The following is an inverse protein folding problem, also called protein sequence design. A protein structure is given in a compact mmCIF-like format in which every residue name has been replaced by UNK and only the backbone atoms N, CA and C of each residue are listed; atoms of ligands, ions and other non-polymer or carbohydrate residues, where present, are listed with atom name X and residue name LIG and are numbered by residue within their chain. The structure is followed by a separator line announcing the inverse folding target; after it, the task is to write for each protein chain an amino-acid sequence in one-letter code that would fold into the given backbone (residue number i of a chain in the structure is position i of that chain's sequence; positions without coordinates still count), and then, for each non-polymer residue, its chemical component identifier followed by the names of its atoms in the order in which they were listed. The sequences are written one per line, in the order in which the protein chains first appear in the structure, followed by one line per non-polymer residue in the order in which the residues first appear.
data_IF_034185361517
#
_entry.id   IF_034185361517
#
_cell.length_a   1.000
_cell.length_b   1.000
_cell.length_c   1.000
_cell.angle_alpha   90.00
_cell.angle_beta   90.00
_cell.angle_gamma   90.00
#
_symmetry.space_group_name_H-M   'P 1'
#
loop_
_entity.id
_entity.type
_entity.pdbx_description
1 polymer ?
#
# COMPACT_ATOMS: atom_id res chain seq x y z
N UNK A 1 -0.88 19.37 -29.92
CA UNK A 1 -0.79 20.05 -28.66
C UNK A 1 -1.77 19.94 -27.43
N UNK A 2 -2.51 20.25 -27.83
CA UNK A 2 -4.24 19.92 -26.85
C UNK A 2 -4.43 18.39 -26.21
N UNK A 3 -4.03 17.73 -27.08
CA UNK A 3 -3.92 16.16 -26.65
C UNK A 3 -3.09 16.18 -25.53
N UNK A 4 -2.00 16.21 -25.66
CA UNK A 4 -0.72 15.80 -24.84
C UNK A 4 -0.84 16.56 -23.38
N UNK A 5 -1.15 17.54 -23.10
CA UNK A 5 -1.82 18.48 -22.15
C UNK A 5 -2.76 18.15 -21.32
N UNK A 6 -3.72 17.84 -22.36
CA UNK A 6 -5.00 16.58 -21.83
C UNK A 6 -4.10 15.13 -20.98
N UNK A 7 -3.29 14.84 -21.61
CA UNK A 7 -3.00 13.40 -21.37
C UNK A 7 -2.04 13.64 -19.94
N UNK A 8 -1.42 15.03 -19.93
CA UNK A 8 -0.18 15.13 -18.99
C UNK A 8 -1.55 15.50 -17.60
N UNK A 9 -2.35 16.32 -17.81
CA UNK A 9 -3.42 16.37 -16.41
C UNK A 9 -4.43 15.57 -16.07
N UNK A 10 -4.64 14.30 -16.97
CA UNK A 10 -5.10 12.94 -16.46
C UNK A 10 -4.30 12.41 -16.14
N UNK A 11 -2.83 12.08 -15.93
CA UNK A 11 -2.11 11.46 -15.51
C UNK A 11 -1.64 12.48 -13.65
N UNK A 12 -2.14 13.40 -13.70
CA UNK A 12 -1.79 14.14 -12.52
C UNK A 12 -3.18 13.86 -11.35
N UNK A 13 -4.12 13.74 -11.88
CA UNK A 13 -5.36 13.77 -11.23
C UNK A 13 -5.29 11.99 -11.01
N UNK A 14 -4.78 11.08 -11.31
CA UNK A 14 -4.78 9.44 -10.74
C UNK A 14 -4.37 9.51 -9.87
N UNK A 15 -2.79 10.14 -9.47
CA UNK A 15 -2.07 10.63 -8.92
C UNK A 15 -2.59 11.13 -7.06
N UNK A 16 -3.38 12.26 -7.73
CA UNK A 16 -4.14 12.52 -6.70
C UNK A 16 -5.03 11.86 -5.52
N UNK A 17 -5.69 10.72 -6.58
CA UNK A 17 -6.78 10.00 -5.98
C UNK A 17 -6.82 9.11 -4.98
N UNK A 18 -5.77 8.75 -4.83
CA UNK A 18 -5.43 7.18 -3.20
C UNK A 18 -4.48 8.02 -2.22
N UNK A 19 -5.00 8.28 -1.82
CA UNK A 19 -4.10 8.26 -0.14
C UNK A 19 -4.45 7.23 1.20
N UNK A 20 -3.31 6.03 1.38
CA UNK A 20 -3.58 5.29 2.19
C UNK A 20 -3.53 6.01 3.82
N UNK A 21 -4.41 5.40 4.60
CA UNK A 21 -4.39 5.07 5.51
C UNK A 21 -4.89 6.58 6.36
N UNK A 22 -5.51 6.91 6.04
CA UNK A 22 -6.98 7.98 6.19
C UNK A 22 -8.42 7.86 5.78
N UNK A 23 -9.60 8.30 6.14
CA UNK A 23 -10.86 8.45 5.93
C UNK A 23 -10.70 9.25 4.33
N UNK A 24 -11.57 8.71 3.50
CA UNK A 24 -11.63 10.48 2.90
C UNK A 24 -12.03 11.94 2.89
N UNK A 25 -11.08 12.92 2.54
CA UNK A 25 -11.55 14.30 3.55
C UNK A 25 -12.72 14.53 2.65
N UNK A 26 -12.92 14.28 1.43
CA UNK A 26 -14.18 14.88 0.75
C UNK A 26 -15.37 13.36 0.74
N UNK A 27 -16.03 13.64 0.88
CA UNK A 27 -17.26 12.33 1.41
C UNK A 27 -17.69 12.03 -0.09
N UNK A 28 -17.64 10.91 -0.32
CA UNK A 28 -18.63 10.78 -1.56
C UNK A 28 -19.85 11.00 -1.96
N UNK A 29 -20.60 11.85 -0.68
CA UNK A 29 -21.85 12.22 -1.08
C UNK A 29 -21.51 13.72 -1.14
N UNK A 30 -20.25 14.59 -1.31
CA UNK A 30 -20.32 15.50 -1.33
C UNK A 30 -19.77 15.99 -2.70
N UNK A 31 -19.35 14.74 -3.40
CA UNK A 31 -19.09 14.65 -5.18
C UNK A 31 -20.37 14.45 -5.82
N UNK A 32 -20.86 15.89 -6.18
CA UNK A 32 -21.92 16.29 -7.58
C UNK A 32 -21.33 15.60 -8.84
N UNK A 33 -20.01 15.29 -9.38
CA UNK A 33 -19.59 15.48 -10.60
C UNK A 33 -19.87 13.48 -11.06
N UNK A 34 -20.54 13.36 -12.15
CA UNK A 34 -21.00 11.78 -12.69
C UNK A 34 -18.95 12.09 -13.29
N UNK A 35 -18.65 10.63 -13.66
CA UNK A 35 -17.91 9.57 -14.02
C UNK A 35 -17.87 10.13 -15.50
N UNK A 36 -16.93 10.45 -16.43
CA UNK A 36 -16.80 11.23 -17.46
C UNK A 36 -16.88 9.47 -18.19
N UNK A 37 -17.67 10.74 -19.35
CA UNK A 37 -18.41 9.09 -20.52
C UNK A 37 -17.16 8.73 -21.10
N UNK A 38 -16.46 7.42 -20.94
CA UNK A 38 -15.10 6.93 -21.63
C UNK A 38 -15.49 7.31 -23.37
N UNK A 39 -14.07 8.20 -23.76
CA UNK A 39 -14.05 8.75 -25.18
C UNK A 39 -14.08 7.29 -25.83
N UNK A 40 -14.54 7.36 -27.27
CA UNK A 40 -14.56 6.48 -28.35
C UNK A 40 -12.93 6.20 -28.87
N UNK A 41 -12.32 7.15 -28.78
CA UNK A 41 -11.04 7.63 -29.32
C UNK A 41 -9.83 6.56 -28.93
N UNK A 42 -9.15 5.94 -29.86
CA UNK A 42 -7.95 4.65 -29.19
C UNK A 42 -7.06 5.09 -28.28
N UNK A 43 -6.73 6.04 -28.22
CA UNK A 43 -5.73 6.43 -27.77
C UNK A 43 -5.94 7.59 -26.15
N UNK A 44 -7.02 7.81 -26.02
CA UNK A 44 -7.74 8.40 -25.06
C UNK A 44 -8.45 8.00 -24.20
N UNK A 45 -9.64 6.89 -24.77
CA UNK A 45 -10.38 5.99 -23.68
C UNK A 45 -10.37 4.90 -22.79
N UNK A 46 -9.08 4.50 -23.16
CA UNK A 46 -8.25 3.48 -22.17
C UNK A 46 -7.96 4.41 -20.65
N UNK A 47 -7.49 5.59 -21.21
CA UNK A 47 -7.27 6.29 -19.89
C UNK A 47 -8.91 7.35 -18.79
N UNK A 48 -9.62 7.22 -19.95
CA UNK A 48 -10.94 7.37 -19.40
C UNK A 48 -11.11 6.12 -18.40
N UNK A 49 -11.57 4.59 -19.03
CA UNK A 49 -11.92 3.76 -18.28
C UNK A 49 -11.14 3.67 -16.91
N UNK A 50 -9.45 3.90 -17.39
CA UNK A 50 -8.36 3.81 -15.95
C UNK A 50 -8.96 4.69 -14.76
N UNK A 51 -8.97 6.00 -15.24
CA UNK A 51 -9.79 7.17 -14.31
C UNK A 51 -10.91 6.66 -13.41
N UNK A 52 -12.09 6.09 -14.06
CA UNK A 52 -12.94 5.23 -14.05
C UNK A 52 -12.88 4.28 -12.67
N UNK A 53 -11.98 3.52 -13.09
CA UNK A 53 -11.69 2.32 -11.51
C UNK A 53 -10.65 2.79 -11.25
N UNK A 54 -9.79 3.81 -10.97
CA UNK A 54 -9.32 4.42 -9.72
C UNK A 54 -10.48 4.83 -9.05
N UNK A 55 -10.95 5.65 -9.17
CA UNK A 55 -12.09 6.41 -8.78
C UNK A 55 -13.04 5.14 -7.98
N UNK A 56 -13.42 4.40 -8.84
CA UNK A 56 -14.02 3.15 -8.25
C UNK A 56 -13.14 2.48 -7.04
N UNK A 57 -12.19 2.40 -7.36
CA UNK A 57 -11.13 1.65 -6.09
C UNK A 57 -11.08 2.76 -4.85
N UNK A 58 -10.54 3.83 -5.34
CA UNK A 58 -10.59 4.87 -4.09
C UNK A 58 -11.91 4.95 -3.48
N UNK A 59 -12.90 4.98 -3.95
CA UNK A 59 -14.29 4.81 -3.14
C UNK A 59 -14.78 3.31 -1.98
N UNK A 60 -14.04 2.71 -2.80
CA UNK A 60 -14.17 1.10 -2.06
C UNK A 60 -12.95 1.14 -0.54
N UNK A 61 -12.02 2.04 -1.55
CA UNK A 61 -11.16 2.04 -0.44
C UNK A 61 -11.85 3.19 1.21
N UNK A 62 -12.11 4.37 0.79
CA UNK A 62 -12.65 4.83 1.60
C UNK A 62 -13.80 4.76 2.74
N UNK A 63 -14.84 3.81 1.68
CA UNK A 63 -15.65 2.61 2.67
C UNK A 63 -14.98 1.47 3.32
N UNK A 64 -13.87 0.85 3.29
CA UNK A 64 -13.08 0.13 4.11
C UNK A 64 -12.84 0.99 5.09
N UNK A 65 -12.57 1.80 4.96
CA UNK A 65 -11.72 2.73 6.62
C UNK A 65 -12.73 3.05 7.38
N UNK A 66 -14.12 3.51 6.73
CA UNK A 66 -15.11 4.48 7.62
C UNK A 66 -15.73 2.59 8.41
N UNK A 67 -15.71 1.30 7.53
CA UNK A 67 -16.31 0.85 8.22
C UNK A 67 -15.72 -0.82 8.79
N UNK A 68 -14.64 -0.49 8.59
CA UNK A 68 -13.66 -1.50 9.35
C UNK A 68 -12.65 -0.62 10.33
N UNK A 69 -12.08 0.19 10.02
CA UNK A 69 -11.45 1.11 11.29
C UNK A 69 -11.86 2.41 11.80
N UNK A 70 -13.09 3.03 11.54
CA UNK A 70 -13.60 3.96 12.13
C UNK A 70 -13.98 3.62 13.69
N UNK A 71 -13.94 4.11 14.66
CA UNK A 71 -14.36 4.06 15.78
C UNK A 71 -15.73 3.51 16.48
N UNK A 72 -16.61 3.68 15.57
CA UNK A 72 -18.26 3.01 15.51
C UNK A 72 -17.50 1.11 14.56
N UNK A 73 -16.86 0.87 14.16
CA UNK A 73 -16.41 -0.10 13.32
C UNK A 73 -15.46 -1.10 14.20
N UNK A 74 -14.87 -0.25 15.34
CA UNK A 74 -14.22 -1.32 16.77
C UNK A 74 -14.94 -1.23 17.18
N UNK A 75 -16.11 -1.13 17.83
CA UNK A 75 -16.89 -1.18 18.55
C UNK A 75 -18.01 -2.13 17.89
N UNK A 76 -18.11 -2.66 16.79
CA UNK A 76 -19.01 -3.63 15.69
C UNK A 76 -19.28 -5.21 16.35
N UNK A 77 -20.80 -5.47 16.41
CA UNK A 77 -20.14 -7.08 16.91
C UNK A 77 -19.56 -7.82 16.13
N UNK A 78 -18.66 -9.14 16.64
CA UNK A 78 -18.26 -9.55 15.65
C UNK A 78 -18.26 -10.60 14.36
N UNK A 79 -19.95 -11.06 14.43
CA UNK A 79 -20.21 -11.01 13.38
C UNK A 79 -20.86 -10.28 12.38
N UNK A 80 -21.18 -9.34 12.69
CA UNK A 80 -20.99 -7.88 11.57
C UNK A 80 -20.01 -7.77 10.44
N UNK A 81 -18.70 -7.64 11.56
CA UNK A 81 -17.22 -7.49 11.14
C UNK A 81 -17.12 -8.27 10.01
N UNK A 82 -17.46 -9.78 10.69
CA UNK A 82 -16.97 -10.71 9.43
C UNK A 82 -17.70 -10.60 7.99
N UNK A 83 -19.34 -10.42 8.33
CA UNK A 83 -19.75 -10.18 7.12
C UNK A 83 -19.54 -8.70 5.93
N UNK A 84 -19.07 -8.03 7.10
CA UNK A 84 -18.61 -6.28 6.15
C UNK A 84 -16.80 -6.95 5.60
N UNK A 85 -16.06 -7.94 6.20
CA UNK A 85 -15.20 -8.13 5.84
C UNK A 85 -15.53 -9.35 4.50
N UNK A 86 -16.41 -10.16 4.39
CA UNK A 86 -16.74 -11.18 3.32
C UNK A 86 -17.24 -10.01 2.40
N UNK A 87 -18.11 -8.99 2.42
CA UNK A 87 -18.51 -7.71 1.81
C UNK A 87 -17.46 -7.58 0.73
N UNK A 88 -16.51 -6.92 1.81
CA UNK A 88 -15.47 -6.18 0.53
C UNK A 88 -14.68 -6.17 0.12
N UNK A 89 -13.89 -7.83 0.65
CA UNK A 89 -13.44 -8.70 0.10
C UNK A 89 -14.12 -9.21 -1.67
N UNK A 90 -14.95 -9.55 -1.32
CA UNK A 90 -16.05 -9.55 -2.79
C UNK A 90 -16.20 -8.66 -3.90
N UNK A 91 -16.23 -7.35 -3.15
CA UNK A 91 -16.28 -6.03 -3.50
C UNK A 91 -15.40 -5.63 -4.75
N UNK A 92 -13.97 -5.92 -3.42
CA UNK A 92 -12.24 -5.47 -5.05
C UNK A 92 -12.48 -6.89 -5.02
N UNK A 93 -12.86 -8.21 -4.89
CA UNK A 93 -11.95 -8.95 -5.66
C UNK A 93 -13.00 -8.65 -7.48
N UNK A 94 -14.19 -8.49 -7.39
CA UNK A 94 -15.29 -8.09 -8.45
C UNK A 94 -14.46 -6.68 -9.06
N UNK A 95 -14.12 -5.96 -8.57
CA UNK A 95 -13.23 -4.62 -9.36
C UNK A 95 -11.76 -4.87 -9.77
N UNK A 96 -11.44 -5.99 -9.23
CA UNK A 96 -9.95 -6.52 -9.79
C UNK A 96 -10.38 -7.19 -11.18
N UNK A 97 -11.29 -8.49 -10.97
CA UNK A 97 -11.54 -9.19 -11.91
C UNK A 97 -12.10 -8.23 -13.64
N UNK A 98 -13.00 -7.30 -13.33
CA UNK A 98 -13.12 -6.28 -13.79
C UNK A 98 -11.68 -5.40 -15.11
N UNK A 99 -10.64 -5.66 -14.41
CA UNK A 99 -9.60 -4.97 -14.69
C UNK A 99 -8.92 -5.57 -16.31
N UNK A 100 -8.26 -5.60 -17.03
CA UNK A 100 -7.71 -6.33 -18.03
C UNK A 100 -6.15 -6.35 -17.91
N UNK A 101 -5.83 -5.75 -16.71
CA UNK A 101 -4.02 -5.78 -16.67
C UNK A 101 -3.73 -6.07 -15.62
N UNK A 102 -2.72 -6.68 -14.84
CA UNK A 102 -2.00 -7.00 -13.86
C UNK A 102 -1.43 -5.85 -13.18
N UNK A 103 -1.04 -4.55 -14.03
CA UNK A 103 -0.60 -3.23 -12.96
C UNK A 103 -1.17 -2.77 -11.81
N UNK A 104 -2.50 -3.63 -11.89
CA UNK A 104 -3.06 -3.40 -10.16
C UNK A 104 -2.79 -4.22 -9.46
N UNK A 105 -2.32 -5.02 -9.13
CA UNK A 105 -1.89 -6.31 -8.56
C UNK A 105 -1.42 -5.72 -6.84
N UNK A 106 -0.18 -4.83 -7.12
CA UNK A 106 -0.01 -4.06 -5.82
C UNK A 106 -1.07 -3.74 -4.91
N UNK A 107 -2.16 -2.71 -5.71
CA UNK A 107 -3.00 -1.97 -5.23
C UNK A 107 -4.26 -2.62 -4.24
N UNK A 108 -4.74 -3.63 -5.61
CA UNK A 108 -5.08 -5.49 -5.05
C UNK A 108 -4.87 -5.69 -3.78
N UNK A 109 -3.53 -6.01 -3.98
CA UNK A 109 -3.23 -7.33 -2.76
C UNK A 109 -2.89 -6.24 -1.55
N UNK A 110 -2.78 -5.28 -2.02
CA UNK A 110 -2.85 -4.43 -0.37
C UNK A 110 -3.49 -4.01 0.40
N UNK A 111 -4.75 -3.45 -0.74
CA UNK A 111 -6.24 -3.43 -0.07
C UNK A 111 -6.90 -4.38 0.75
N UNK A 112 -6.29 -5.67 -0.13
CA UNK A 112 -7.49 -6.77 0.52
C UNK A 112 -6.51 -7.36 1.69
N UNK A 113 -5.22 -7.56 1.28
CA UNK A 113 -4.36 -7.65 3.02
C UNK A 113 -4.45 -6.58 4.15
N UNK A 114 -5.42 -4.87 4.05
CA UNK A 114 -5.70 -4.24 4.48
C UNK A 114 -7.86 -4.67 5.27
N UNK A 115 -8.28 -5.24 4.31
CA UNK A 115 -9.50 -6.11 4.96
C UNK A 115 -9.76 -6.91 5.69
N UNK A 116 -8.44 -8.29 5.30
CA UNK A 116 -8.19 -9.16 5.28
C UNK A 116 -7.62 -9.23 7.05
N UNK A 117 -6.69 -8.29 7.33
CA UNK A 117 -6.56 -8.29 8.31
C UNK A 117 -7.41 -8.16 10.03
N UNK A 118 -8.36 -7.66 9.80
CA UNK A 118 -9.55 -7.66 10.76
C UNK A 118 -10.18 -8.79 10.57
N UNK A 119 -9.84 -9.65 9.79
CA UNK A 119 -10.57 -11.40 10.52
C UNK A 119 -10.07 -11.77 11.51
N UNK A 120 -10.68 -12.49 12.08
CA UNK A 120 -9.94 -13.11 13.24
C UNK A 120 -9.22 -14.52 13.60
N UNK A 121 -7.97 -14.65 13.38
CA UNK A 121 -7.57 -15.63 13.15
C UNK A 121 -8.65 -17.44 13.73
N UNK A 122 -8.16 -18.29 13.47
CA UNK A 122 -8.39 -19.23 14.36
C UNK A 122 -7.35 -19.89 15.21
N UNK A 123 -7.76 -20.69 16.10
CA UNK A 123 -7.05 -21.33 17.18
C UNK A 123 -5.72 -21.95 16.54
N UNK A 124 -5.54 -22.36 15.40
CA UNK A 124 -4.81 -22.92 14.91
C UNK A 124 -3.40 -21.73 14.29
N UNK A 125 -3.95 -20.58 14.09
CA UNK A 125 -3.34 -19.49 13.58
C UNK A 125 -2.50 -18.90 14.36
N UNK A 126 -1.50 -18.23 14.24
CA UNK A 126 -0.63 -17.21 14.60
C UNK A 126 -0.96 -16.23 14.52
N UNK A 127 -1.76 -15.01 15.28
CA UNK A 127 -2.64 -14.06 15.03
C UNK A 127 -3.08 -13.44 14.11
N UNK A 128 -2.34 -13.65 12.80
CA UNK A 128 -2.63 -13.73 11.21
C UNK A 128 -3.60 -14.94 10.80
N UNK A 129 -4.28 -14.34 10.02
CA UNK A 129 -5.39 -15.35 9.46
C UNK A 129 -4.60 -15.72 8.08
N UNK A 130 -4.92 -17.44 7.87
CA UNK A 130 -3.83 -17.74 6.71
C UNK A 130 -4.12 -17.20 4.97
N UNK A 131 -5.52 -16.34 5.20
CA UNK A 131 -6.03 -15.72 4.02
C UNK A 131 -5.22 -14.26 3.57
N UNK A 132 -5.42 -13.84 4.90
CA UNK A 132 -4.05 -12.55 5.38
C UNK A 132 -2.98 -12.58 5.10
N UNK A 133 -2.25 -13.61 5.21
CA UNK A 133 -0.76 -14.02 5.43
C UNK A 133 -0.82 -14.51 3.56
N UNK A 134 -1.42 -14.78 3.03
CA UNK A 134 -1.50 -15.35 1.75
C UNK A 134 -1.52 -13.89 0.95
N UNK A 135 -2.37 -13.54 1.20
CA UNK A 135 -2.60 -12.19 0.74
C UNK A 135 -1.87 -11.19 0.64
N UNK A 136 -1.20 -10.96 1.81
CA UNK A 136 0.33 -10.20 2.19
C UNK A 136 1.19 -10.55 1.60
N UNK A 137 1.61 -12.06 1.79
CA UNK A 137 2.85 -12.45 0.62
C UNK A 137 3.08 -12.36 -0.64
N UNK A 138 1.47 -12.50 -1.31
CA UNK A 138 1.44 -12.17 -2.86
C UNK A 138 1.41 -10.49 -2.79
N UNK A 139 1.42 -9.98 -2.01
CA UNK A 139 1.36 -8.07 -2.27
C UNK A 139 3.01 -8.05 -2.19
N UNK A 140 3.80 -8.53 -1.49
CA UNK A 140 5.23 -7.89 -1.07
C UNK A 140 5.86 -8.50 -2.61
N UNK A 141 5.56 -10.07 -2.80
CA UNK A 141 5.93 -9.91 -4.14
C UNK A 141 5.50 -9.62 -5.82
N UNK A 142 4.72 -9.03 -5.26
CA UNK A 142 4.20 -8.04 -6.47
C UNK A 142 5.07 -6.64 -6.48
N UNK A 143 5.40 -6.27 -5.48
CA UNK A 143 6.10 -5.22 -5.24
C UNK A 143 7.82 -5.30 -5.54
N UNK A 144 8.50 -6.64 -5.25
CA UNK A 144 9.83 -6.94 -5.92
C UNK A 144 9.79 -7.19 -7.35
N UNK A 145 8.72 -7.79 -7.70
CA UNK A 145 8.76 -8.05 -9.36
C UNK A 145 8.38 -6.92 -10.05
N UNK A 146 7.38 -5.61 -9.71
CA UNK A 146 7.36 -4.71 -9.80
C UNK A 146 8.37 -3.39 -9.99
N UNK A 147 9.13 -3.58 -8.81
CA UNK A 147 10.45 -3.05 -8.61
C UNK A 147 11.50 -3.34 -9.31
N UNK A 148 11.85 -4.79 -9.87
CA UNK A 148 12.45 -5.30 -10.56
C UNK A 148 12.61 -4.87 -12.40
N UNK A 149 10.94 -4.90 -12.67
CA UNK A 149 10.82 -4.66 -13.81
C UNK A 149 11.54 -3.14 -14.46
N UNK A 150 11.38 -2.06 -13.41
CA UNK A 150 11.87 -0.70 -13.28
C UNK A 150 13.63 -0.73 -13.03
N UNK A 151 13.50 -1.99 -12.99
CA UNK A 151 15.71 -1.63 -13.02
C UNK A 151 15.83 -2.45 -14.25
N UNK A 152 15.21 -3.51 -15.01
CA UNK A 152 15.78 -3.82 -16.44
C UNK A 152 15.59 -2.74 -17.41
N UNK A 153 15.61 -1.69 -17.56
CA UNK A 153 14.44 -0.78 -18.42
C UNK A 153 16.41 0.35 -19.11
N UNK A 154 17.40 -0.34 -19.42
CA UNK A 154 18.62 0.67 -19.63
C UNK A 154 18.68 1.13 -20.94
N UNK A 155 17.37 1.48 -21.62
CA UNK A 155 16.75 2.26 -22.85
C UNK A 155 16.82 3.83 -22.23
N UNK A 156 17.47 4.29 -22.98
CA UNK A 156 17.13 6.28 -23.13
C UNK A 156 15.60 6.35 -23.33
N UNK A 157 14.79 6.72 -22.73
CA UNK A 157 13.71 6.97 -22.28
C UNK A 157 12.30 6.25 -21.46
N UNK A 158 13.23 5.21 -20.62
CA UNK A 158 12.52 4.17 -19.81
C UNK A 158 12.65 4.87 -18.35
N UNK A 159 11.41 4.12 -17.96
CA UNK A 159 10.74 4.38 -16.46
C UNK A 159 11.88 4.08 -15.44
N UNK A 160 12.21 5.10 -14.27
CA UNK A 160 13.22 4.96 -13.25
C UNK A 160 12.69 4.62 -11.89
N UNK A 161 13.48 3.89 -11.36
CA UNK A 161 13.76 3.89 -10.37
C UNK A 161 12.63 4.97 -9.45
N UNK A 162 13.31 6.37 -9.33
CA UNK A 162 12.17 7.08 -8.87
C UNK A 162 10.41 7.09 -8.86
N UNK A 163 10.43 6.56 -10.62
CA UNK A 163 8.62 6.55 -10.66
C UNK A 163 8.03 5.29 -10.32
N UNK A 164 8.77 4.36 -9.79
CA UNK A 164 8.32 3.12 -9.08
C UNK A 164 8.33 4.12 -7.90
N UNK A 165 8.95 5.10 -7.31
CA UNK A 165 8.88 5.81 -5.72
C UNK A 165 7.52 6.43 -5.89
N UNK A 166 7.40 7.24 -7.22
CA UNK A 166 6.37 8.50 -7.43
C UNK A 166 4.94 7.45 -7.66
N UNK A 167 5.19 6.35 -8.45
CA UNK A 167 3.62 6.09 -8.69
C UNK A 167 3.05 4.97 -7.75
N UNK A 168 4.02 3.81 -7.75
CA UNK A 168 3.76 2.56 -7.31
C UNK A 168 3.60 2.22 -5.22
N UNK A 169 5.02 3.22 -4.95
CA UNK A 169 5.15 3.24 -3.50
C UNK A 169 3.67 4.13 -3.01
N UNK A 170 2.84 5.13 -3.89
CA UNK A 170 2.43 6.34 -2.92
C UNK A 170 0.80 5.54 -2.99
N UNK A 171 0.69 4.69 -3.43
CA UNK A 171 -0.63 3.86 -3.65
C UNK A 171 -0.43 2.89 -3.17
N UNK A 172 0.47 2.40 -2.44
CA UNK A 172 1.20 1.15 -1.83
C UNK A 172 0.71 0.83 -0.57
N UNK A 173 -0.02 0.28 0.70
CA UNK A 173 -0.09 0.59 1.66
C UNK A 173 0.86 -0.28 2.06
N UNK A 174 1.26 -0.08 3.74
CA UNK A 174 2.16 -0.67 4.81
C UNK A 174 1.43 -2.11 4.49
N UNK A 175 0.43 -2.35 4.72
CA UNK A 175 -0.51 -3.29 5.35
C UNK A 175 0.19 -4.75 5.09
N UNK A 176 0.18 -5.46 4.27
CA UNK A 176 1.16 -6.50 3.38
C UNK A 176 2.43 -6.07 4.32
N UNK A 177 3.47 -6.20 4.53
CA UNK A 177 4.56 -6.13 5.18
C UNK A 177 3.92 -5.70 6.94
N UNK A 178 3.04 -5.20 7.16
CA UNK A 178 2.76 -5.67 8.61
C UNK A 178 2.74 -6.77 9.40
N UNK A 179 1.70 -7.24 7.78
CA UNK A 179 0.99 -8.53 8.21
C UNK A 179 1.82 -9.55 8.48
N UNK A 180 3.08 -9.90 7.11
CA UNK A 180 3.80 -11.09 6.98
C UNK A 180 4.55 -10.81 8.35
N UNK A 181 5.26 -9.23 9.05
CA UNK A 181 5.73 -8.91 10.36
C UNK A 181 5.08 -9.40 11.77
N UNK A 182 4.04 -9.62 11.75
CA UNK A 182 2.77 -9.87 12.74
C UNK A 182 2.46 -11.23 12.94
N UNK A 183 2.88 -11.93 11.91
CA UNK A 183 2.88 -13.98 11.40
C UNK A 183 4.15 -14.25 12.19
N UNK A 184 5.50 -13.53 11.45
CA UNK A 184 6.60 -13.94 11.29
C UNK A 184 7.25 -13.93 12.93
N UNK A 185 6.61 -13.17 14.29
CA UNK A 185 6.77 -12.83 15.32
C UNK A 185 6.23 -13.98 16.13
N UNK A 186 4.95 -14.03 15.78
CA UNK A 186 3.87 -14.84 15.98
C UNK A 186 3.91 -16.38 15.92
N UNK A 187 4.20 -16.57 14.94
CA UNK A 187 4.67 -18.19 14.78
C UNK A 187 6.34 -18.56 14.78
N UNK A 188 7.09 -17.92 15.44
CA UNK A 188 8.58 -17.68 14.91
C UNK A 188 9.34 -18.18 13.73
N UNK A 189 8.88 -17.59 12.78
CA UNK A 189 9.35 -17.57 11.40
C UNK A 189 10.10 -16.77 10.41
N UNK A 190 11.35 -17.13 10.73
CA UNK A 190 12.45 -16.59 10.02
C UNK A 190 12.31 -16.58 8.27
N UNK A 191 11.38 -17.23 7.83
CA UNK A 191 11.04 -17.61 6.36
C UNK A 191 10.43 -16.01 6.06
N UNK A 192 9.38 -15.75 6.72
CA UNK A 192 8.23 -14.66 6.46
C UNK A 192 9.11 -13.20 7.01
N UNK A 193 10.44 -13.15 7.73
CA UNK A 193 11.43 -12.48 7.38
C UNK A 193 11.98 -11.68 6.31
N UNK A 194 12.04 -13.06 5.76
CA UNK A 194 13.46 -12.93 4.47
C UNK A 194 12.84 -12.07 3.71
N UNK A 195 11.63 -11.95 2.69
CA UNK A 195 10.41 -11.02 2.28
C UNK A 195 10.76 -9.51 2.41
N UNK A 196 10.28 -9.32 4.17
CA UNK A 196 10.59 -7.82 4.59
C UNK A 196 11.99 -7.47 4.30
N UNK A 197 13.21 -7.82 4.29
CA UNK A 197 14.35 -7.54 3.59
C UNK A 197 14.42 -7.03 2.35
N UNK A 198 14.28 -8.06 1.49
CA UNK A 198 14.35 -7.43 0.23
C UNK A 198 13.35 -6.20 -0.03
N UNK A 199 12.02 -6.36 0.67
CA UNK A 199 11.21 -4.81 0.56
C UNK A 199 12.21 -3.50 1.06
N UNK A 200 13.00 -4.29 2.34
CA UNK A 200 13.58 -3.27 2.49
C UNK A 200 14.75 -2.51 1.67
N UNK A 201 15.38 -3.54 1.15
CA UNK A 201 16.44 -3.40 0.29
C UNK A 201 16.18 -2.43 -0.92
N UNK A 202 14.79 -2.42 -1.48
CA UNK A 202 13.96 -1.50 -2.52
C UNK A 202 14.01 -0.50 -2.13
N UNK A 203 12.85 -0.42 -0.70
CA UNK A 203 13.27 0.82 -0.25
C UNK A 203 14.26 1.94 0.26
N UNK A 204 15.47 0.94 0.63
CA UNK A 204 16.84 1.74 0.39
C UNK A 204 17.08 2.19 -0.67
N UNK A 205 16.88 1.75 -2.17
CA UNK A 205 17.93 2.25 -3.10
C UNK A 205 16.88 3.50 -3.43
N UNK A 206 15.57 3.36 -3.48
CA UNK A 206 14.61 4.64 -3.44
C UNK A 206 14.05 5.84 -2.50
N UNK A 207 14.84 6.02 -1.22
CA UNK A 207 15.59 6.21 0.25
C UNK A 207 15.58 7.83 -0.16
N UNK A 208 16.62 7.40 -1.65
CA UNK A 208 16.72 9.25 -1.85
C UNK A 208 15.55 10.29 -2.83
N UNK A 209 14.55 9.31 -3.12
CA UNK A 209 14.09 9.96 -4.18
C UNK A 209 13.08 10.95 -3.15
N UNK A 210 12.21 10.99 -2.26
CA UNK A 210 11.76 11.94 -1.27
C UNK A 210 11.77 11.90 0.44
N UNK A 211 12.08 12.58 1.04
CA UNK A 211 11.79 12.46 2.65
C UNK A 211 10.62 11.44 2.92
N UNK A 212 9.56 11.15 2.60
CA UNK A 212 8.53 10.05 2.21
C UNK A 212 9.08 8.28 2.26
N UNK A 213 10.13 8.99 1.33
CA UNK A 213 10.50 7.18 0.70
C UNK A 213 11.81 7.17 2.19
N UNK A 214 12.20 8.02 2.83
CA UNK A 214 13.31 8.07 3.72
C UNK A 214 12.62 7.46 4.65
N UNK A 215 11.77 7.89 5.30
CA UNK A 215 10.95 7.67 6.19
C UNK A 215 10.35 6.51 6.47
N UNK A 216 9.46 5.88 5.36
CA UNK A 216 9.47 4.47 5.11
C UNK A 216 10.34 3.36 5.26
N UNK A 217 10.86 3.92 4.22
CA UNK A 217 12.67 2.62 4.51
C UNK A 217 13.37 2.52 5.81
N UNK A 218 13.54 3.67 6.98
CA UNK A 218 13.28 4.44 8.12
C UNK A 218 12.11 2.73 9.42
N UNK A 219 11.42 3.50 8.83
CA UNK A 219 10.54 2.09 9.30
C UNK A 219 10.60 0.58 9.52
N UNK A 220 10.22 0.41 7.73
CA UNK A 220 10.33 -1.29 7.87
C UNK A 220 11.69 -1.81 8.06
N UNK A 221 12.43 -0.69 7.82
CA UNK A 221 14.01 -1.42 8.52
C UNK A 221 14.08 -1.44 10.33
N UNK A 222 13.23 -1.32 10.65
CA UNK A 222 13.22 -1.00 12.42
C UNK A 222 12.72 -2.31 12.59
N UNK A 223 11.08 -2.38 11.93
CA UNK A 223 10.26 -3.60 11.99
C UNK A 223 10.88 -5.37 11.62
N UNK A 224 11.90 -4.70 10.57
CA UNK A 224 12.81 -6.24 9.74
C UNK A 224 13.29 -6.51 11.27
N UNK A 225 14.38 -5.71 11.25
CA UNK A 225 15.73 -5.79 12.58
C UNK A 225 14.69 -6.51 14.09
N UNK A 226 13.67 -5.81 14.48
CA UNK A 226 12.76 -5.87 15.63
C UNK A 226 12.45 -7.51 15.44
N UNK A 227 11.70 -7.78 14.13
CA UNK A 227 11.32 -9.02 13.99
C UNK A 227 12.26 -10.45 14.32
N UNK A 228 13.52 -9.97 13.50
CA UNK A 228 14.35 -10.89 13.93
C UNK A 228 14.88 -10.93 15.34
N UNK A 229 15.29 -10.08 15.92
CA UNK A 229 15.76 -9.70 17.24
C UNK A 229 14.57 -10.96 17.69
N UNK A 230 13.17 -10.50 17.88
CA UNK A 230 12.27 -11.02 18.42
C UNK A 230 12.52 -12.51 18.27
N UNK A 231 12.06 -13.01 17.04
CA UNK A 231 12.35 -14.88 16.55
C UNK A 231 13.51 -15.59 16.94
N UNK A 232 14.66 -14.55 16.39
CA UNK A 232 16.23 -14.92 17.08
C UNK A 232 16.19 -15.43 18.73
N UNK A 233 15.25 -14.49 19.59
CA UNK A 233 15.64 -14.59 20.73
C UNK A 233 15.18 -15.47 21.84
N UNK A 234 13.59 -15.41 21.72
CA UNK A 234 12.93 -16.54 21.73
C UNK A 234 13.59 -18.26 21.77
N UNK A 235 14.59 -18.42 20.82
CA UNK A 235 15.51 -19.56 21.05
C UNK A 235 16.51 -19.41 22.22
N UNK A 236 16.31 -18.36 23.10
CA UNK A 236 17.15 -17.87 24.60
C UNK A 236 16.53 -18.38 25.31
N UNK A 237 14.74 -18.53 25.64
CA UNK A 237 14.14 -18.13 26.62
C UNK A 237 13.96 -19.24 26.96
N UNK A 238 14.63 -20.40 26.81
CA UNK A 238 14.98 -21.46 27.26
C UNK A 238 15.78 -21.45 28.81
N UNK A 239 16.47 -20.21 28.96
CA UNK A 239 17.11 -20.21 29.89
C UNK A 239 16.47 -18.95 30.89
N UNK A 240 15.86 -19.19 32.06
CA UNK A 240 14.87 -18.03 32.33
C UNK A 240 16.41 -17.01 33.98
N UNK A 241 16.74 -16.24 32.75
CA UNK A 241 17.18 -15.46 34.31
C UNK A 241 17.76 -13.56 33.58
N UNK A 242 16.99 -12.98 33.83
CA UNK A 242 17.39 -11.69 32.76
C UNK A 242 16.28 -10.94 32.49
N UNK A 243 15.95 -10.01 33.53
CA UNK A 243 14.41 -9.41 33.35
C UNK A 243 15.29 -7.95 32.84
N UNK A 244 14.54 -7.24 31.73
CA UNK A 244 15.12 -6.19 31.27
C UNK A 244 13.97 -5.22 31.76
N UNK A 245 14.15 -4.67 32.85
CA UNK A 245 13.47 -3.32 33.45
C UNK A 245 13.55 -1.88 31.90
N UNK A 246 12.44 -1.21 31.51
CA UNK A 246 12.17 -0.03 30.93
C UNK A 246 12.14 0.80 31.49
N UNK A 247 13.24 2.26 31.30
CA UNK A 247 13.60 3.31 32.20
C UNK A 247 12.84 4.05 31.18
N UNK A 248 11.51 4.43 31.41
CA UNK A 248 10.52 5.71 30.79
C UNK A 248 11.60 7.26 31.52
N UNK A 249 12.08 7.99 30.39
CA UNK A 249 12.22 9.26 30.78
C UNK A 249 11.30 10.38 29.12
N UNK A 250 10.63 11.51 29.35
CA UNK A 250 9.99 11.80 28.59
C UNK A 250 10.70 13.11 28.12
N UNK A 251 11.13 13.73 26.60
CA UNK A 251 11.19 14.94 26.58
C UNK A 251 10.55 15.15 25.13
N UNK A 252 10.23 16.21 25.06
CA UNK A 252 9.42 17.11 23.53
C UNK A 252 9.94 17.41 22.62
N UNK A 253 9.77 17.08 21.27
CA UNK A 253 10.38 18.21 20.64
C UNK A 253 9.20 18.48 19.10
N UNK A 254 9.65 19.74 18.28
CA UNK A 254 8.90 20.70 18.24
C UNK A 254 7.65 20.60 17.12
N UNK A 255 6.69 21.13 17.65
CA UNK A 255 5.63 21.28 16.33
C UNK A 255 5.90 21.95 14.74
N UNK A 256 6.02 20.97 13.68
CA UNK A 256 6.16 21.95 12.50
C UNK A 256 4.88 21.64 11.84
N UNK A 257 4.50 22.93 11.36
CA UNK A 257 3.16 23.66 10.85
C UNK A 257 3.05 22.99 8.87
N UNK A 258 1.94 23.51 8.28
CA UNK A 258 1.82 22.81 7.38
C UNK A 258 2.64 22.95 6.02
N UNK A 259 3.46 22.49 5.40
CA UNK A 259 3.85 22.54 4.68
C UNK A 259 2.99 22.45 3.04
N UNK A 260 3.63 23.41 2.23
CA UNK A 260 2.64 23.83 0.69
C UNK A 260 2.69 22.87 -0.71
N UNK A 261 2.16 22.54 -0.94
CA UNK A 261 1.76 21.49 -2.13
C UNK A 261 2.06 22.48 -3.24
N UNK A 262 3.98 22.27 -3.92
CA UNK A 262 3.71 23.18 -5.31
C UNK A 262 5.37 22.32 -5.84
N UNK A 263 6.19 21.58 -5.01
CA UNK A 263 7.42 21.31 -5.19
C UNK A 263 7.42 19.82 -6.27
N UNK A 264 6.52 19.07 -6.57
CA UNK A 264 6.88 17.95 -6.76
C UNK A 264 7.13 17.44 -8.51
N UNK A 265 6.69 17.85 -9.59
CA UNK A 265 7.20 18.11 -10.80
C UNK A 265 8.50 18.41 -11.50
N UNK A 266 9.07 17.90 -11.56
CA UNK A 266 10.30 17.87 -12.35
C UNK A 266 9.99 17.63 -13.66
N UNK A 267 10.73 18.73 -14.87
CA UNK A 267 10.94 18.75 -15.76
C UNK A 267 10.51 17.47 -17.38
N UNK A 268 10.79 16.20 -16.24
CA UNK A 268 11.27 15.01 -17.20
C UNK A 268 10.53 13.75 -18.06
N UNK A 269 9.16 14.71 -17.83
CA UNK A 269 7.91 14.01 -18.82
C UNK A 269 7.39 14.64 -20.29
N UNK A 270 8.73 14.18 -21.17
CA UNK A 270 8.13 14.30 -22.64
C UNK A 270 8.55 13.43 -23.73
N UNK A 271 8.75 12.54 -23.48
CA UNK A 271 8.56 10.91 -24.33
C UNK A 271 8.09 9.57 -23.17
N UNK A 272 7.24 8.90 -23.88
CA UNK A 272 6.97 8.02 -23.69
C UNK A 272 6.51 6.84 -22.57
N UNK A 273 5.20 7.32 -21.92
CA UNK A 273 4.70 6.11 -21.27
C UNK A 273 3.06 6.11 -22.78
N UNK A 274 3.50 4.57 -22.57
CA UNK A 274 2.63 4.14 -23.32
C UNK A 274 1.76 2.85 -22.35
N UNK A 275 0.39 2.97 -22.26
CA UNK A 275 -0.23 1.97 -21.21
C UNK A 275 0.74 0.88 -21.37
N UNK A 276 0.93 -0.14 -20.93
CA UNK A 276 1.30 -1.32 -21.13
C UNK A 276 -0.09 -2.40 -22.30
#
# INVERSE_FOLDING_TARGET
MDTEETLQQRRRRLAQVSRAGRPSYLRDSEVDVWHPRSSPDSDVGPWDQLLIMAVKFAKLQGQVYDQLYSAAARNAHPVQQAETIQQFSAKLQSWYTGLREKSWDIMYYSTMTLILIKAPPTEEEAGVSQTCLEAARVGLRCHLACFSSYQIADSPGQVSEGEYASWVLHQSSLNPFIAVFLHAIAADSLEDLCPLDDVVAVLQKVSVVSNSCQALFKVCSTFARLGRALVMDDTRLENPEGGLQLSNDPNPGPQSGPETFEGIFGEGMKNGFKIP
#
